data_IF_553722773590
#
_entry.id   IF_553722773590
#
_cell.length_a   1.000
_cell.length_b   1.000
_cell.length_c   1.000
_cell.angle_alpha   90.00
_cell.angle_beta   90.00
_cell.angle_gamma   90.00
#
_symmetry.space_group_name_H-M   'P 1'
#
loop_
_entity.id
_entity.type
_entity.pdbx_description
1 polymer ?
#
# COMPACT_ATOMS: atom_id res chain seq x y z
N UNK A 1 -5.53 0.62 14.02
CA UNK A 1 -4.90 1.57 13.71
C UNK A 1 -3.03 1.15 13.54
N UNK A 2 -2.56 1.02 12.61
CA UNK A 2 -1.28 0.82 12.74
C UNK A 2 0.31 1.94 12.38
N UNK A 3 0.95 1.80 13.37
CA UNK A 3 2.17 3.18 12.60
C UNK A 3 2.95 2.13 11.55
N UNK A 4 3.06 2.94 10.21
CA UNK A 4 3.66 2.83 8.65
C UNK A 4 4.53 3.33 8.09
N UNK A 5 4.36 3.53 6.97
CA UNK A 5 5.34 4.69 6.06
C UNK A 5 4.31 5.46 5.16
N UNK A 6 4.90 6.07 4.03
CA UNK A 6 4.62 6.39 2.65
C UNK A 6 4.98 5.07 1.86
N UNK A 7 3.26 5.08 0.96
CA UNK A 7 3.86 4.05 -0.57
C UNK A 7 4.30 4.26 -1.14
N UNK A 8 4.89 5.71 -1.65
CA UNK A 8 5.58 6.40 -2.47
C UNK A 8 7.06 6.79 -2.61
N UNK A 9 7.91 6.68 -2.84
CA UNK A 9 8.89 7.21 -3.08
C UNK A 9 9.28 8.37 -1.74
N UNK A 10 10.65 8.52 -1.47
CA UNK A 10 11.12 8.75 -0.63
C UNK A 10 10.34 7.73 1.04
N UNK A 11 9.40 7.01 1.08
CA UNK A 11 8.85 5.99 2.15
C UNK A 11 8.93 6.55 3.53
N UNK A 12 8.96 7.21 3.35
CA UNK A 12 8.97 8.02 4.77
C UNK A 12 8.54 7.43 5.80
N UNK A 13 9.10 7.29 7.08
CA UNK A 13 8.26 5.91 8.21
C UNK A 13 7.27 7.27 9.11
N UNK A 14 7.04 6.71 10.20
CA UNK A 14 5.99 7.62 11.26
C UNK A 14 4.55 7.56 10.85
N UNK A 15 4.03 7.09 9.65
CA UNK A 15 2.65 7.56 9.53
C UNK A 15 1.50 6.95 10.14
N UNK A 16 0.50 7.39 11.07
CA UNK A 16 -0.17 6.64 11.48
C UNK A 16 -1.13 6.24 10.54
N UNK A 17 -1.60 5.11 10.56
CA UNK A 17 -2.38 4.36 9.47
C UNK A 17 -3.57 3.96 10.29
N UNK A 18 -4.89 4.55 9.13
CA UNK A 18 -6.45 4.54 10.18
C UNK A 18 -6.70 3.95 8.69
N UNK A 19 -7.05 2.47 8.66
CA UNK A 19 -7.89 1.80 7.80
C UNK A 19 -9.59 1.44 8.03
N UNK A 20 -10.87 1.63 7.43
CA UNK A 20 -12.03 1.79 7.96
C UNK A 20 -12.01 0.37 7.55
N UNK A 21 -12.76 -0.48 8.28
CA UNK A 21 -13.28 -1.91 8.51
C UNK A 21 -14.65 -1.89 6.93
N UNK A 22 -15.08 -0.72 6.81
CA UNK A 22 -16.44 -1.11 5.81
C UNK A 22 -15.71 -0.59 4.83
N UNK A 23 -16.06 -1.86 3.86
CA UNK A 23 -15.43 -1.68 2.25
C UNK A 23 -16.61 -0.90 1.58
N UNK A 24 -16.42 -0.04 1.07
CA UNK A 24 -17.31 0.87 0.05
C UNK A 24 -17.58 0.38 -1.53
N UNK A 25 -19.01 0.58 -1.94
CA UNK A 25 -19.20 -0.48 -3.64
C UNK A 25 -18.53 0.71 -4.39
N UNK A 26 -17.92 0.83 -5.50
CA UNK A 26 -18.05 1.56 -6.75
C UNK A 26 -18.52 1.06 -7.63
N UNK A 27 -19.45 2.03 -9.04
CA UNK A 27 -19.64 0.99 -10.29
C UNK A 27 -18.60 0.47 -11.11
N UNK A 28 -18.58 -1.07 -11.93
CA UNK A 28 -17.77 -1.03 -12.47
C UNK A 28 -16.84 0.19 -13.43
N UNK A 29 -18.26 0.61 -14.35
CA UNK A 29 -17.57 1.98 -15.66
C UNK A 29 -16.81 2.99 -14.48
N UNK A 30 -16.82 3.42 -13.16
CA UNK A 30 -16.38 4.12 -12.76
C UNK A 30 -14.98 3.72 -12.52
N UNK A 31 -14.94 2.55 -11.81
CA UNK A 31 -13.16 1.67 -11.88
C UNK A 31 -12.77 1.72 -13.11
N UNK A 32 -13.47 1.17 -14.25
CA UNK A 32 -12.48 1.17 -15.44
C UNK A 32 -12.32 2.77 -15.79
N UNK A 33 -12.75 3.88 -15.67
CA UNK A 33 -12.53 5.09 -16.33
C UNK A 33 -11.16 5.28 -15.27
N UNK A 34 -11.47 5.16 -13.92
CA UNK A 34 -10.34 5.66 -13.03
C UNK A 34 -8.83 4.95 -13.33
N UNK A 35 -9.59 3.61 -13.73
CA UNK A 35 -8.32 2.61 -14.49
C UNK A 35 -7.20 3.07 -15.48
N UNK A 36 -7.93 3.44 -16.42
CA UNK A 36 -7.70 4.04 -17.79
C UNK A 36 -6.61 4.74 -17.74
N UNK A 37 -6.76 6.12 -16.67
CA UNK A 37 -6.22 7.63 -16.50
C UNK A 37 -4.66 7.08 -15.54
N UNK A 38 -5.14 6.33 -14.34
CA UNK A 38 -4.14 6.02 -13.46
C UNK A 38 -3.39 4.73 -13.72
N UNK A 39 -3.81 4.06 -14.43
CA UNK A 39 -2.99 2.87 -14.99
C UNK A 39 -2.92 1.63 -13.40
N UNK A 40 -1.60 1.22 -13.25
CA UNK A 40 -1.43 0.26 -12.01
C UNK A 40 -0.39 1.15 -11.54
N UNK A 41 -1.27 1.25 -10.08
CA UNK A 41 -0.08 2.41 -9.31
C UNK A 41 0.20 2.04 -7.49
N UNK A 42 -0.50 0.13 -7.25
CA UNK A 42 -0.52 0.15 -5.96
C UNK A 42 1.06 -0.42 -5.53
N UNK A 43 1.70 -0.55 -4.60
CA UNK A 43 2.57 -0.58 -4.14
C UNK A 43 2.48 -2.15 -3.59
N UNK A 44 3.54 -3.47 -3.77
CA UNK A 44 2.94 -4.61 -3.58
C UNK A 44 3.26 -4.74 -1.57
N UNK A 45 2.62 -5.41 -0.76
CA UNK A 45 2.54 -5.82 0.62
C UNK A 45 4.24 -6.03 0.56
N UNK A 46 4.14 -5.22 2.09
CA UNK A 46 5.16 -5.49 2.77
C UNK A 46 5.36 -6.53 3.89
N UNK A 47 6.65 -6.25 4.71
CA UNK A 47 6.58 -7.43 5.32
C UNK A 47 5.46 -6.86 6.73
N UNK A 48 5.12 -8.07 7.70
CA UNK A 48 4.18 -7.65 9.04
C UNK A 48 5.24 -6.71 9.95
N UNK A 49 4.59 -5.76 10.10
CA UNK A 49 4.89 -4.47 11.01
C UNK A 49 5.85 -4.85 11.84
N UNK A 50 6.84 -4.30 12.14
CA UNK A 50 8.39 -4.24 12.93
C UNK A 50 8.92 -5.28 12.69
N UNK A 51 9.34 -5.86 11.63
CA UNK A 51 9.87 -6.84 10.68
C UNK A 51 10.39 -6.29 9.73
N UNK A 52 11.56 -6.82 9.64
CA UNK A 52 12.77 -6.67 8.19
C UNK A 52 12.00 -6.66 7.28
N UNK A 53 12.63 -5.50 6.22
CA UNK A 53 12.02 -5.41 4.95
C UNK A 53 12.52 -7.01 4.29
N UNK A 54 11.52 -7.33 3.33
CA UNK A 54 11.56 -8.03 2.87
C UNK A 54 12.93 -8.44 1.55
N UNK A 55 12.90 -7.37 0.80
CA UNK A 55 14.15 -7.27 0.06
C UNK A 55 15.38 -7.57 0.92
N UNK A 56 15.20 -7.03 1.55
CA UNK A 56 16.83 -7.21 2.61
C UNK A 56 17.01 -8.67 2.91
N UNK A 57 15.70 -9.38 3.60
CA UNK A 57 15.31 -10.89 3.81
C UNK A 57 16.02 -11.64 2.43
N UNK A 58 15.68 -11.13 1.28
CA UNK A 58 15.89 -12.63 0.46
C UNK A 58 17.38 -11.67 -0.46
N UNK A 59 17.90 -10.61 -0.17
CA UNK A 59 19.47 -9.71 -0.66
C UNK A 59 20.23 -10.51 0.38
N UNK A 60 20.22 -11.65 1.74
CA UNK A 60 21.21 -12.00 2.26
C UNK A 60 21.01 -13.63 2.25
N UNK A 61 20.15 -14.31 1.44
CA UNK A 61 19.96 -15.74 0.88
C UNK A 61 20.55 -15.93 -0.36
#
# INVERSE_FOLDING_TARGET
>A
SYPGSLTTPSYTEGVKWLISNKKQSISTSLYLKARSVIGYNARSPQNAPSQENLLNLYAES
#
